data_IF_261906101452
#
_entry.id   IF_261906101452
#
_cell.length_a   1.000
_cell.length_b   1.000
_cell.length_c   1.000
_cell.angle_alpha   90.00
_cell.angle_beta   90.00
_cell.angle_gamma   90.00
#
_symmetry.space_group_name_H-M   'P 1'
#
loop_
_entity.id
_entity.type
_entity.pdbx_description
1 polymer ?
#
# COMPACT_ATOMS: atom_id res chain seq x y z
N UNK A 1 0.21 8.70 0.51
CA UNK A 1 -0.86 9.58 -0.12
C UNK A 1 -1.78 10.22 0.00
N UNK A 2 -1.56 11.23 -0.19
CA UNK A 2 -2.30 12.79 0.44
C UNK A 2 -3.98 12.38 -0.27
N UNK A 3 -4.50 13.13 0.10
CA UNK A 3 -6.29 13.76 0.00
C UNK A 3 -7.51 12.82 1.07
N UNK A 4 -7.03 11.79 1.77
CA UNK A 4 -7.78 11.29 2.82
C UNK A 4 -8.83 12.09 3.21
N UNK A 5 -8.09 13.02 3.86
CA UNK A 5 -9.26 14.25 4.83
C UNK A 5 -10.10 14.71 4.01
N UNK A 6 -9.68 14.99 2.77
CA UNK A 6 -10.39 15.89 1.80
C UNK A 6 -11.87 15.30 1.33
N UNK A 7 -11.55 14.18 0.77
CA UNK A 7 -12.53 13.03 -0.06
C UNK A 7 -12.87 12.15 1.13
N UNK A 8 -12.99 12.74 2.36
CA UNK A 8 -14.14 12.04 3.86
C UNK A 8 -15.03 13.57 3.68
N UNK A 9 -14.29 14.47 3.95
CA UNK A 9 -14.76 16.02 4.46
C UNK A 9 -15.46 16.14 2.79
N UNK A 10 -15.54 15.79 1.74
CA UNK A 10 -16.70 15.87 0.75
C UNK A 10 -18.09 15.03 0.82
N UNK A 11 -17.83 14.55 1.57
CA UNK A 11 -18.50 13.16 1.54
C UNK A 11 -19.51 13.29 3.00
N UNK A 12 -18.86 14.35 3.82
CA UNK A 12 -19.56 14.23 4.83
C UNK A 12 -19.34 13.25 5.91
N UNK A 13 -18.03 12.00 5.65
CA UNK A 13 -17.85 10.93 6.45
C UNK A 13 -16.75 11.63 7.28
N UNK A 14 -16.37 11.01 8.63
CA UNK A 14 -15.55 10.74 9.00
C UNK A 14 -14.07 10.83 8.87
N UNK A 15 -12.79 11.65 9.42
CA UNK A 15 -11.50 11.38 8.49
C UNK A 15 -10.71 10.24 9.00
N UNK A 16 -11.30 9.26 9.68
CA UNK A 16 -11.07 8.12 9.76
C UNK A 16 -11.52 6.75 8.42
N UNK A 17 -12.62 7.42 8.07
CA UNK A 17 -12.98 6.27 6.70
C UNK A 17 -12.08 6.89 5.41
N UNK A 18 -11.77 8.02 5.22
CA UNK A 18 -11.06 8.54 4.43
C UNK A 18 -9.56 7.99 4.37
N UNK A 19 -9.06 7.64 5.21
CA UNK A 19 -8.17 6.94 5.97
C UNK A 19 -8.06 5.07 5.06
N UNK A 20 -9.21 4.83 6.13
CA UNK A 20 -9.22 3.39 5.68
C UNK A 20 -9.57 3.55 4.28
N UNK A 21 -10.18 4.32 3.56
CA UNK A 21 -10.45 4.30 1.48
C UNK A 21 -9.21 4.68 1.08
N UNK A 22 -7.80 4.91 2.26
CA UNK A 22 -6.47 5.36 1.36
C UNK A 22 -5.93 4.14 1.70
N UNK A 23 -6.60 3.37 2.66
CA UNK A 23 -5.43 1.75 2.10
C UNK A 23 -5.95 1.29 1.73
N UNK A 24 -7.00 1.09 1.41
CA UNK A 24 -7.60 0.05 0.03
C UNK A 24 -6.96 0.17 -1.20
N UNK A 25 -7.07 1.66 -1.75
CA UNK A 25 -6.19 2.03 -2.59
C UNK A 25 -5.03 2.08 -2.96
N UNK A 26 -4.50 2.12 -1.37
CA UNK A 26 -3.07 1.52 -1.36
C UNK A 26 -2.47 -0.25 -1.59
N UNK A 27 -3.82 -1.34 -1.45
CA UNK A 27 -3.40 -2.64 -1.77
C UNK A 27 -3.80 -2.27 -3.41
N UNK A 28 -4.54 -1.79 -3.94
CA UNK A 28 -5.18 -1.84 -5.29
C UNK A 28 -3.76 -1.30 -6.18
N UNK A 29 -2.70 -0.24 -5.42
CA UNK A 29 -1.90 0.30 -6.19
C UNK A 29 -0.60 -1.03 -6.24
N UNK A 30 -0.53 -1.59 -4.81
CA UNK A 30 0.64 -2.44 -4.99
C UNK A 30 0.16 -3.93 -6.20
N UNK A 31 -1.06 -4.28 -6.30
CA UNK A 31 -1.32 -4.79 -7.77
C UNK A 31 -1.22 -4.26 -8.55
N UNK A 32 -1.22 -3.01 -9.25
CA UNK A 32 -1.01 -2.67 -10.35
C UNK A 32 0.63 -2.65 -10.45
N UNK A 33 1.32 -2.41 -9.38
CA UNK A 33 2.76 -2.64 -9.32
C UNK A 33 3.10 -4.13 -9.83
N UNK A 34 2.81 -4.40 -9.23
CA UNK A 34 2.92 -6.03 -9.68
C UNK A 34 2.46 -6.55 -11.19
N UNK A 35 1.40 -6.08 -11.51
CA UNK A 35 1.00 -6.29 -13.06
C UNK A 35 1.14 -5.60 -14.16
N UNK A 36 2.36 -4.63 -13.48
CA UNK A 36 3.12 -3.66 -14.30
C UNK A 36 4.14 -4.11 -14.40
N UNK A 37 4.95 -4.87 -13.57
CA UNK A 37 6.59 -5.10 -13.36
C UNK A 37 7.31 -4.37 -12.86
N UNK A 38 6.71 -2.93 -12.01
CA UNK A 38 7.41 -2.39 -11.25
C UNK A 38 8.53 -2.67 -10.39
N UNK A 39 9.34 -2.57 -10.11
CA UNK A 39 10.09 -3.46 -9.49
C UNK A 39 10.79 -2.94 -7.88
N UNK A 40 10.22 -1.33 -7.98
CA UNK A 40 10.72 -1.13 -6.86
C UNK A 40 8.99 0.48 -6.87
N UNK A 41 8.35 0.05 -5.51
CA UNK A 41 7.48 0.53 -5.38
C UNK A 41 7.63 1.20 -3.76
N UNK A 42 7.62 2.90 -3.85
CA UNK A 42 7.66 3.36 -2.13
C UNK A 42 6.74 4.01 -1.98
N UNK A 43 5.72 4.11 -1.14
CA UNK A 43 4.87 5.25 -0.64
C UNK A 43 5.17 5.69 0.89
N UNK A 44 4.84 6.98 0.84
CA UNK A 44 4.39 7.68 2.10
C UNK A 44 3.37 7.50 2.66
N UNK A 45 3.69 7.01 3.86
CA UNK A 45 2.12 6.21 4.57
C UNK A 45 1.95 7.13 5.91
N UNK A 46 3.15 7.48 6.20
CA UNK A 46 2.76 8.38 7.27
C UNK A 46 4.50 9.63 7.84
N UNK A 47 3.84 10.78 8.21
CA UNK A 47 4.70 11.88 7.91
C UNK A 47 5.12 12.55 9.28
N UNK A 48 6.55 12.73 9.87
CA UNK A 48 6.63 13.52 10.71
C UNK A 48 5.35 14.39 10.85
N UNK A 49 4.84 15.45 10.07
CA UNK A 49 4.37 16.20 10.11
C UNK A 49 2.76 16.07 10.69
N UNK A 50 2.32 14.54 10.52
CA UNK A 50 1.64 13.84 10.82
C UNK A 50 1.43 14.18 12.45
N UNK A 51 1.92 14.15 13.21
CA UNK A 51 2.35 14.19 14.58
C UNK A 51 1.59 15.30 15.18
N UNK A 52 1.99 16.83 14.13
CA UNK A 52 1.16 17.26 14.65
C UNK A 52 -0.57 17.78 14.20
N UNK A 53 -1.05 16.24 14.28
CA UNK A 53 -2.66 16.23 14.01
C UNK A 53 -3.49 16.01 15.46
N UNK A 54 -4.78 16.14 15.25
CA UNK A 54 -5.33 15.84 16.41
C UNK A 54 -4.84 14.56 17.07
N UNK A 55 -4.51 14.03 18.39
CA UNK A 55 -4.01 12.67 19.52
C UNK A 55 -5.09 11.95 18.88
N UNK A 56 -6.32 12.04 18.08
CA UNK A 56 -7.26 10.76 18.06
C UNK A 56 -7.14 10.24 16.81
N UNK A 57 -6.56 11.50 15.70
CA UNK A 57 -6.33 11.32 14.18
C UNK A 57 -5.15 10.27 14.49
N UNK A 58 -4.05 10.84 14.95
CA UNK A 58 -3.39 9.69 15.40
C UNK A 58 -3.24 8.73 15.55
N UNK A 59 -3.81 8.48 16.82
CA UNK A 59 -4.42 7.46 17.33
C UNK A 59 -5.16 5.85 15.93
N UNK A 60 -5.94 6.87 15.21
CA UNK A 60 -6.91 6.36 14.62
C UNK A 60 -5.97 5.48 13.37
N UNK A 61 -4.91 6.67 12.83
CA UNK A 61 -4.17 6.10 11.83
C UNK A 61 -3.43 4.92 12.44
N UNK A 62 -2.92 4.78 13.87
CA UNK A 62 -1.99 3.69 14.01
C UNK A 62 -2.85 2.59 14.15
N UNK A 63 -3.99 2.78 14.41
CA UNK A 63 -4.84 1.39 14.59
C UNK A 63 -5.40 0.55 13.51
N UNK A 64 -5.58 1.87 12.18
CA UNK A 64 -5.56 0.82 10.92
C UNK A 64 -4.21 0.53 9.96
N UNK A 65 -3.50 0.90 10.25
CA UNK A 65 -2.04 0.39 10.11
C UNK A 65 -1.67 -0.52 10.75
N UNK A 66 -2.16 -0.85 12.01
CA UNK A 66 -1.90 -2.13 12.93
C UNK A 66 -2.87 -2.81 12.22
N UNK A 67 -4.31 -3.08 11.75
CA UNK A 67 -5.07 -3.47 11.23
C UNK A 67 -4.86 -4.08 9.82
N UNK A 68 -4.15 -3.67 9.30
CA UNK A 68 -3.53 -3.73 7.38
C UNK A 68 -2.78 -4.38 7.77
N UNK A 69 -1.91 -4.04 8.58
CA UNK A 69 -0.51 -4.94 8.59
C UNK A 69 -0.68 -6.68 8.92
N UNK A 70 -1.77 -6.99 10.34
CA UNK A 70 -2.13 -8.30 10.50
C UNK A 70 -2.63 -8.96 9.47
N UNK A 71 -3.84 -7.75 8.28
CA UNK A 71 -4.10 -8.50 7.66
C UNK A 71 -3.44 -9.15 6.50
N UNK A 72 -2.39 -8.00 5.89
CA UNK A 72 -1.19 -8.58 5.18
C UNK A 72 -0.43 -9.92 5.42
N UNK A 73 0.15 -10.32 7.02
CA UNK A 73 0.68 -11.24 7.66
C UNK A 73 -0.29 -12.27 7.50
N UNK A 74 -1.52 -12.44 7.73
CA UNK A 74 -2.08 -13.26 7.71
C UNK A 74 -2.66 -13.88 6.37
N UNK A 75 -2.83 -12.92 5.11
CA UNK A 75 -2.60 -13.17 3.89
C UNK A 75 -1.63 -13.48 3.21
N UNK A 76 -0.15 -13.41 4.09
CA UNK A 76 0.98 -14.01 3.49
C UNK A 76 1.16 -15.46 3.93
N UNK A 77 0.75 -16.28 5.21
CA UNK A 77 0.34 -17.00 6.01
C UNK A 77 -0.82 -18.08 5.70
N UNK A 78 -1.39 -17.78 5.08
CA UNK A 78 -2.85 -18.70 4.66
C UNK A 78 -2.68 -19.03 3.49
N UNK A 79 -2.57 -18.26 2.27
CA UNK A 79 -2.20 -17.75 1.04
C UNK A 79 -0.70 -18.03 0.15
N UNK A 80 -0.59 -18.73 -0.58
CA UNK A 80 1.15 -18.85 -0.69
C UNK A 80 0.99 -17.88 -1.73
N UNK A 81 0.23 -18.41 -3.04
CA UNK A 81 -0.27 -17.18 -3.67
C UNK A 81 -0.60 -15.90 -3.42
N UNK A 82 -0.58 -14.92 -2.59
CA UNK A 82 -0.75 -13.87 -2.22
C UNK A 82 0.06 -12.69 -2.95
N UNK A 83 -0.80 -11.73 -3.04
CA UNK A 83 -0.08 -10.67 -4.39
C UNK A 83 1.19 -10.02 -2.89
N UNK A 84 1.17 -10.44 -1.70
CA UNK A 84 2.24 -10.00 -0.34
C UNK A 84 3.08 -10.81 -0.90
N UNK A 85 3.03 -12.35 -1.26
CA UNK A 85 4.42 -13.07 -1.29
C UNK A 85 4.84 -12.38 -2.24
N UNK A 86 4.53 -11.98 -3.39
CA UNK A 86 5.26 -12.06 -4.46
C UNK A 86 6.08 -10.95 -4.02
N UNK A 87 6.36 -10.06 -2.78
CA UNK A 87 6.78 -8.97 -2.73
C UNK A 87 7.81 -8.68 -1.36
N UNK A 88 9.07 -8.12 -1.51
CA UNK A 88 9.68 -8.16 -0.24
C UNK A 88 8.75 -6.45 0.59
N UNK A 89 8.35 -6.42 1.94
CA UNK A 89 8.21 -5.39 2.87
C UNK A 89 8.96 -4.63 3.65
N UNK A 90 9.53 -3.93 2.83
CA UNK A 90 10.47 -2.83 4.10
C UNK A 90 10.09 -1.90 4.59
N UNK A 91 10.11 -1.50 5.96
CA UNK A 91 9.54 -0.15 6.34
C UNK A 91 10.96 0.75 6.72
N UNK A 92 10.93 1.70 5.96
CA UNK A 92 12.08 3.12 6.19
C UNK A 92 11.70 4.32 6.71
N UNK A 93 12.06 4.75 8.39
CA UNK A 93 11.60 5.73 9.28
C UNK A 93 12.76 6.02 10.29
N UNK A 94 12.05 6.69 11.22
CA UNK A 94 12.89 7.09 12.60
C UNK A 94 11.86 6.30 13.42
N UNK A 95 12.43 5.37 14.16
CA UNK A 95 12.51 4.99 14.95
C UNK A 95 12.28 5.29 16.36
N UNK A 96 11.18 6.43 16.57
CA UNK A 96 11.04 7.01 17.85
C UNK A 96 9.85 6.44 18.37
N UNK A 97 9.97 5.79 19.37
CA UNK A 97 9.12 5.23 20.34
C UNK A 97 8.32 4.02 20.50
N UNK A 98 8.33 3.05 21.28
CA UNK A 98 8.22 1.51 20.40
C UNK A 98 7.18 0.94 19.39
N UNK A 99 6.38 2.12 18.77
CA UNK A 99 5.34 1.36 17.83
C UNK A 99 5.16 2.40 16.56
N UNK A 100 6.12 3.38 16.53
CA UNK A 100 6.05 4.44 15.08
C UNK A 100 6.79 4.18 14.02
N UNK A 101 6.38 4.02 12.71
CA UNK A 101 7.05 3.91 11.71
C UNK A 101 6.49 4.94 10.55
N UNK A 102 7.55 5.36 10.23
CA UNK A 102 7.42 6.30 8.84
C UNK A 102 7.59 5.18 8.09
N UNK A 103 6.33 4.29 7.30
CA UNK A 103 6.26 3.64 6.55
C UNK A 103 6.63 4.00 5.09
N UNK A 104 7.79 4.19 4.84
CA UNK A 104 8.45 4.07 2.89
C UNK A 104 7.58 1.98 3.24
N UNK A 105 7.12 1.51 2.70
CA UNK A 105 6.83 0.05 1.88
C UNK A 105 8.03 0.61 0.93
N UNK A 106 9.43 -0.05 0.90
CA UNK A 106 9.86 -0.67 -0.30
C UNK A 106 9.50 -2.36 -0.54
N UNK A 107 8.87 -1.78 -1.37
CA UNK A 107 8.76 -3.49 -1.97
C UNK A 107 9.97 -3.81 -3.40
N UNK A 108 10.85 -5.14 -2.44
CA UNK A 108 12.09 -5.19 -3.21
C UNK A 108 11.73 -6.49 -3.83
N UNK A 109 12.30 -6.82 -5.29
CA UNK A 109 12.08 -7.83 -5.57
C UNK A 109 10.69 -8.58 -5.87
N UNK A 110 10.15 -8.19 -7.08
CA UNK A 110 8.43 -8.84 -7.11
C UNK A 110 9.08 -10.41 -7.69
N UNK A 111 8.65 -11.30 -7.10
CA UNK A 111 9.01 -12.89 -7.37
C UNK A 111 8.41 -12.89 -8.57
N UNK A 112 8.74 -13.30 -9.68
CA UNK A 112 7.89 -13.05 -10.92
C UNK A 112 8.09 -14.99 -11.25
N UNK A 113 6.79 -15.59 -11.32
CA UNK A 113 6.81 -16.96 -12.34
C UNK A 113 7.54 -16.52 -12.95
N UNK A 114 8.45 -18.37 -13.25
CA UNK A 114 9.24 -17.87 -13.80
C UNK A 114 8.71 -17.83 -15.49
N UNK A 115 7.90 -17.74 -15.96
CA UNK A 115 6.98 -17.26 -17.48
C UNK A 115 6.65 -15.88 -17.22
N UNK A 116 6.95 -15.01 -16.14
CA UNK A 116 5.23 -13.79 -15.66
C UNK A 116 6.06 -12.83 -16.96
N UNK A 117 7.24 -12.86 -17.49
CA UNK A 117 7.12 -11.40 -19.06
C UNK A 117 7.00 -11.85 -19.87
N UNK A 118 7.01 -13.01 -20.13
CA UNK A 118 5.82 -13.95 -21.62
C UNK A 118 4.17 -13.83 -21.15
N UNK A 119 3.74 -14.15 -20.49
CA UNK A 119 2.41 -13.90 -19.92
C UNK A 119 2.17 -12.24 -19.57
N UNK A 120 2.85 -11.37 -19.06
CA UNK A 120 2.88 -10.23 -18.69
C UNK A 120 2.65 -9.45 -20.13
N UNK A 121 3.77 -9.88 -21.25
CA UNK A 121 3.29 -9.67 -22.60
C UNK A 121 2.41 -9.55 -23.65
N UNK A 122 2.04 -10.78 -23.59
CA UNK A 122 0.40 -11.43 -24.05
C UNK A 122 -0.38 -10.89 -23.20
N UNK A 123 -0.64 -10.39 -21.75
CA UNK A 123 -1.68 -9.87 -21.26
C UNK A 123 -1.84 -8.22 -21.59
N UNK A 124 -0.65 -7.54 -21.79
CA UNK A 124 -0.35 -6.05 -22.28
C UNK A 124 -0.94 -6.27 -23.86
N UNK A 125 -0.69 -7.12 -25.18
CA UNK A 125 -0.81 -6.97 -26.00
C UNK A 125 -2.99 -7.00 -26.52
N UNK A 126 -3.14 -7.99 -25.34
CA UNK A 126 -4.21 -8.34 -25.22
C UNK A 126 -5.24 -7.02 -24.89
N UNK A 127 -4.75 -6.61 -24.20
CA UNK A 127 -5.49 -5.34 -23.24
C UNK A 127 -5.40 -3.55 -23.99
N UNK A 128 -3.79 -2.85 -24.25
CA UNK A 128 -3.68 -2.13 -24.61
C UNK A 128 -3.40 -1.79 -25.97
N UNK A 129 -4.65 -1.68 -26.54
CA UNK A 129 -5.04 -1.29 -28.19
C UNK A 129 -4.74 0.62 -27.80
N UNK A 130 -3.32 0.95 -27.45
CA UNK A 130 -3.22 2.30 -27.72
C UNK A 130 -3.05 2.78 -29.60
N UNK A 131 -4.24 3.31 -29.86
CA UNK A 131 -3.69 3.89 -31.21
C UNK A 131 -2.13 5.21 -31.26
N UNK A 132 -1.38 5.07 -31.98
CA UNK A 132 -0.44 6.07 -31.64
C UNK A 132 -1.29 7.47 -32.41
#
# INVERSE_FOLDING_TARGET
>A
MDGNRRWARTRNLEVVEGHRRGSEVFRESIKWCIDLGVQEYTVYAFSCENWNRSNKEVEDLMTLFNLYMGKVIESMKKDKDSIYNACQLRFIGRHILSSFFLCFLHIHEIGFPKNWLAEWRKWRSSRVKTPL
#
